data_IF_076466564696
#
_entry.id   IF_076466564696
#
_cell.length_a   1.000
_cell.length_b   1.000
_cell.length_c   1.000
_cell.angle_alpha   90.00
_cell.angle_beta   90.00
_cell.angle_gamma   90.00
#
_symmetry.space_group_name_H-M   'P 1'
#
loop_
_entity.id
_entity.type
_entity.pdbx_description
1 polymer ?
#
# COMPACT_ATOMS: atom_id res chain seq x y z
N UNK A 1 -4.82 -15.30 -3.64
CA UNK A 1 -5.87 -14.24 -4.23
C UNK A 1 -5.23 -13.41 -2.30
N UNK A 2 -5.37 -12.04 -2.90
CA UNK A 2 -5.18 -10.90 -2.25
C UNK A 2 -6.81 -10.49 -1.41
N UNK A 3 -6.53 -9.98 0.09
CA UNK A 3 -7.71 -9.12 0.44
C UNK A 3 -7.16 -8.14 1.55
N UNK A 4 -8.07 -7.43 1.59
CA UNK A 4 -8.13 -6.33 3.15
C UNK A 4 -9.48 -6.06 3.69
N UNK A 5 -9.43 -6.59 5.22
CA UNK A 5 -10.74 -6.22 6.02
C UNK A 5 -10.37 -5.60 7.37
N UNK A 6 -10.10 -4.92 7.16
CA UNK A 6 -10.72 -3.27 8.41
C UNK A 6 -9.33 -2.93 8.48
N UNK A 7 -8.31 -2.85 6.99
CA UNK A 7 -6.94 -2.65 7.33
C UNK A 7 -6.05 -3.91 7.79
N UNK A 8 -6.64 -5.07 7.47
CA UNK A 8 -5.75 -6.00 7.48
C UNK A 8 -5.35 -6.85 6.67
N UNK A 9 -4.45 -7.01 6.02
CA UNK A 9 -3.98 -7.46 4.78
C UNK A 9 -4.29 -9.43 4.72
N UNK A 10 -4.85 -10.06 4.09
CA UNK A 10 -5.00 -11.33 4.03
C UNK A 10 -4.01 -11.89 2.59
N UNK A 11 -3.80 -12.82 2.81
CA UNK A 11 -2.91 -13.46 1.63
C UNK A 11 -3.41 -15.00 1.91
N UNK A 12 -4.67 -15.55 0.57
CA UNK A 12 -5.03 -16.74 0.91
C UNK A 12 -5.89 -16.89 1.75
N UNK A 13 -6.61 -16.06 2.30
CA UNK A 13 -7.23 -16.26 3.38
C UNK A 13 -6.77 -16.14 5.41
N UNK A 14 -5.14 -16.42 5.11
CA UNK A 14 -4.49 -16.20 6.09
C UNK A 14 -4.28 -14.41 6.63
N UNK A 15 -4.15 -13.88 7.69
CA UNK A 15 -3.54 -12.26 8.10
C UNK A 15 -2.06 -12.59 8.03
N UNK A 16 -1.56 -11.72 7.43
CA UNK A 16 0.35 -11.38 7.10
C UNK A 16 0.25 -10.15 8.56
N UNK A 17 1.26 -10.85 9.00
CA UNK A 17 1.83 -9.85 9.77
C UNK A 17 3.02 -8.73 9.20
N UNK A 18 2.07 -7.55 9.56
CA UNK A 18 2.99 -6.43 8.42
C UNK A 18 3.30 -5.41 9.50
N UNK A 19 4.41 -5.64 10.37
CA UNK A 19 4.77 -4.63 11.35
C UNK A 19 5.17 -3.14 10.68
N UNK A 20 5.93 -3.20 9.18
CA UNK A 20 6.65 -1.85 8.69
C UNK A 20 5.01 -1.15 8.76
N UNK A 21 3.66 -1.63 8.28
CA UNK A 21 2.66 -1.31 8.03
C UNK A 21 2.13 -0.49 8.95
N UNK A 22 2.19 0.82 8.81
CA UNK A 22 1.74 2.78 9.28
C UNK A 22 0.34 2.89 9.29
N UNK A 23 -0.59 3.08 10.21
CA UNK A 23 -2.09 3.52 9.58
C UNK A 23 -2.01 4.85 10.43
N UNK A 24 -1.80 5.81 9.68
CA UNK A 24 -2.15 7.40 10.23
C UNK A 24 -2.79 7.75 10.11
N UNK A 25 -4.23 6.99 9.89
CA UNK A 25 -5.54 8.26 9.76
C UNK A 25 -6.44 6.55 9.73
N UNK A 26 -6.32 6.26 11.09
CA UNK A 26 -7.13 4.60 11.51
C UNK A 26 -9.02 5.02 11.35
N UNK A 27 -8.99 6.07 11.34
CA UNK A 27 -10.82 6.36 11.42
C UNK A 27 -11.04 6.94 9.71
N UNK A 28 -10.20 6.88 8.91
CA UNK A 28 -10.49 7.01 7.68
C UNK A 28 -10.61 6.02 6.52
N UNK A 29 -11.87 5.65 5.71
CA UNK A 29 -11.43 4.44 5.16
C UNK A 29 -12.61 5.03 3.60
N UNK A 30 -11.51 6.17 2.70
CA UNK A 30 -11.97 6.64 1.59
C UNK A 30 -12.65 5.11 0.20
N UNK A 31 -13.41 5.22 -0.35
CA UNK A 31 -14.24 4.65 -1.21
C UNK A 31 -14.79 5.50 -2.22
N UNK A 32 -14.66 5.11 -3.58
CA UNK A 32 -14.89 5.26 -4.55
C UNK A 32 -14.30 4.93 -6.16
N UNK A 33 -14.57 5.78 -7.38
CA UNK A 33 -14.44 5.01 -8.25
C UNK A 33 -12.98 4.58 -8.40
N UNK A 34 -11.74 5.47 -8.23
CA UNK A 34 -10.44 4.56 -7.73
C UNK A 34 -10.44 3.50 -7.78
N UNK A 35 -11.52 2.61 -6.94
CA UNK A 35 -11.18 0.98 -6.76
C UNK A 35 -11.89 0.49 -7.57
N UNK A 36 -12.84 0.93 -8.44
CA UNK A 36 -13.67 -0.34 -9.23
C UNK A 36 -13.29 -1.00 -10.28
N UNK A 37 -11.79 -0.71 -10.73
CA UNK A 37 -10.72 -1.66 -11.31
C UNK A 37 -11.01 -3.19 -11.14
N UNK A 38 -10.92 -2.89 -9.30
CA UNK A 38 -10.77 -4.26 -8.46
C UNK A 38 -11.50 -5.51 -8.87
N UNK A 39 -13.12 -4.63 -9.16
CA UNK A 39 -14.23 -5.70 -9.43
C UNK A 39 -13.51 -6.77 -10.58
N UNK A 40 -12.94 -6.40 -11.76
CA UNK A 40 -12.47 -7.12 -12.37
C UNK A 40 -12.11 -8.44 -12.26
N UNK A 41 -11.25 -8.45 -10.88
CA UNK A 41 -10.16 -9.49 -10.49
C UNK A 41 -10.82 -10.32 -9.57
N UNK A 42 -11.70 -9.74 -8.39
CA UNK A 42 -12.44 -10.17 -7.35
C UNK A 42 -12.80 -11.38 -8.12
N UNK A 43 -12.80 -12.62 -6.86
CA UNK A 43 -13.34 -14.27 -6.79
C UNK A 43 -14.18 -13.35 -6.23
N UNK A 44 -15.78 -14.41 -7.37
CA UNK A 44 -16.96 -14.44 -7.48
C UNK A 44 -17.06 -15.46 -6.24
N UNK A 45 -17.33 -15.37 -5.05
CA UNK A 45 -17.87 -16.31 -4.23
C UNK A 45 -19.50 -15.76 -3.55
N UNK A 46 -20.37 -16.91 -3.12
CA UNK A 46 -21.37 -16.53 -2.74
C UNK A 46 -21.40 -15.19 -1.65
N UNK A 47 -20.32 -15.01 -1.25
CA UNK A 47 -20.37 -13.98 0.21
C UNK A 47 -19.56 -12.56 -0.51
N UNK A 48 -19.17 -12.59 -1.91
CA UNK A 48 -18.44 -11.57 -2.43
C UNK A 48 -20.11 -11.26 -2.98
N UNK A 49 -20.91 -10.45 -2.07
CA UNK A 49 -22.09 -9.61 -3.07
C UNK A 49 -21.63 -8.67 -3.90
N UNK A 50 -22.22 -8.12 -5.04
CA UNK A 50 -21.68 -7.27 -6.03
C UNK A 50 -21.95 -5.67 -5.66
N UNK A 51 -22.61 -6.09 -4.48
CA UNK A 51 -22.92 -4.55 -3.64
C UNK A 51 -21.78 -4.48 -2.63
N UNK A 52 -20.78 -5.28 -2.38
CA UNK A 52 -20.08 -4.94 -1.36
C UNK A 52 -19.01 -3.46 -2.00
N UNK A 53 -19.37 -2.42 -0.81
CA UNK A 53 -18.45 -1.03 -1.24
C UNK A 53 -17.10 -1.31 -0.77
N UNK A 54 -16.22 -1.09 -2.32
CA UNK A 54 -15.06 -1.49 -2.12
C UNK A 54 -14.47 -0.07 -1.43
N UNK A 55 -13.40 -0.21 -0.75
CA UNK A 55 -12.89 0.95 -0.02
C UNK A 55 -10.97 0.72 0.31
N UNK A 56 -10.41 1.89 0.55
CA UNK A 56 -9.30 1.62 1.20
C UNK A 56 -8.96 0.85 1.73
N UNK A 57 -9.40 0.31 2.87
CA UNK A 57 -9.37 -0.66 3.95
C UNK A 57 -10.03 -1.85 3.88
N UNK A 58 -11.11 -2.04 2.76
CA UNK A 58 -12.16 -2.94 2.77
C UNK A 58 -12.46 -3.50 1.21
N UNK A 59 -11.23 -4.23 0.88
CA UNK A 59 -11.25 -5.13 -0.64
C UNK A 59 -11.58 -6.17 -0.10
N UNK A 60 -11.39 -6.89 -1.55
CA UNK A 60 -11.19 -8.44 -2.12
C UNK A 60 -12.42 -9.13 -1.83
N UNK A 61 -11.99 -10.64 -2.02
CA UNK A 61 -10.61 -10.99 -2.32
C UNK A 61 -10.31 -11.23 -3.48
N UNK A 62 -9.16 -10.44 -4.55
CA UNK A 62 -8.54 -10.39 -5.87
C UNK A 62 -7.48 -11.57 -6.16
N UNK A 63 -7.43 -11.80 -7.24
CA UNK A 63 -6.65 -12.38 -7.89
C UNK A 63 -5.26 -11.89 -8.47
N UNK A 64 -4.56 -12.18 -8.02
CA UNK A 64 -3.26 -11.19 -8.60
C UNK A 64 -2.67 -12.23 -10.01
N UNK A 65 -2.75 -11.81 -11.20
CA UNK A 65 -2.57 -12.08 -12.39
C UNK A 65 -0.99 -12.72 -12.32
N UNK A 66 -0.45 -13.77 -12.92
CA UNK A 66 0.82 -13.93 -13.34
C UNK A 66 1.93 -13.21 -14.09
N UNK A 67 2.67 -12.76 -13.54
CA UNK A 67 3.77 -11.83 -13.74
C UNK A 67 3.25 -10.55 -13.21
N UNK A 68 2.24 -10.38 -12.59
CA UNK A 68 1.58 -9.05 -12.06
C UNK A 68 1.98 -8.89 -10.95
N UNK A 69 2.22 -7.73 -9.97
CA UNK A 69 2.53 -7.41 -8.66
C UNK A 69 1.46 -6.65 -8.02
N UNK A 70 1.01 -6.92 -6.27
CA UNK A 70 0.31 -5.75 -6.36
C UNK A 70 0.85 -5.52 -5.30
N UNK A 71 1.11 -3.93 -5.22
CA UNK A 71 2.06 -2.95 -4.63
C UNK A 71 1.74 -1.96 -3.50
N UNK A 72 2.15 -2.20 -1.94
CA UNK A 72 1.19 -1.28 -1.33
C UNK A 72 2.34 -0.36 -0.48
N UNK A 73 2.19 0.82 -0.18
CA UNK A 73 2.86 1.65 0.32
C UNK A 73 3.06 1.35 2.12
N UNK A 74 3.93 1.56 2.46
CA UNK A 74 4.01 1.14 4.07
C UNK A 74 3.11 1.79 4.86
N UNK A 75 3.19 3.41 4.71
CA UNK A 75 2.17 4.10 5.11
C UNK A 75 0.76 3.99 4.45
N UNK A 76 -0.01 3.33 5.08
CA UNK A 76 -0.98 2.53 4.45
C UNK A 76 -2.21 3.41 4.13
N UNK A 77 -2.62 4.39 5.28
CA UNK A 77 -3.26 5.57 4.90
C UNK A 77 -3.03 6.54 4.22
N UNK A 78 -1.83 7.12 3.78
CA UNK A 78 -0.80 7.96 3.32
C UNK A 78 -0.38 7.66 1.72
N UNK A 79 -0.46 6.51 1.11
CA UNK A 79 -0.05 5.80 -0.05
C UNK A 79 -1.23 5.99 -1.38
N UNK A 80 -0.95 6.84 -2.36
CA UNK A 80 -1.24 6.39 -3.70
C UNK A 80 -0.50 5.24 -4.17
N UNK A 81 -1.20 3.86 -4.26
CA UNK A 81 -0.77 2.81 -4.41
C UNK A 81 -1.28 2.29 -5.23
N UNK A 82 -1.57 0.72 -5.53
CA UNK A 82 -1.86 0.09 -6.65
C UNK A 82 -3.17 -0.40 -6.50
N UNK A 83 -3.70 -0.67 -4.76
CA UNK A 83 -5.42 -0.28 -4.54
C UNK A 83 -6.03 0.71 -5.53
N UNK A 84 -5.47 1.80 -5.85
CA UNK A 84 -6.03 2.67 -6.95
C UNK A 84 -5.67 2.93 -8.31
N UNK A 85 -4.75 2.22 -8.39
CA UNK A 85 -4.35 2.29 -10.09
C UNK A 85 -4.27 1.02 -10.79
N UNK A 86 -4.53 0.02 -10.02
CA UNK A 86 -4.22 -1.67 -10.52
C UNK A 86 -2.75 -2.23 -10.21
N UNK A 87 -2.58 -3.10 -10.91
CA UNK A 87 -1.44 -3.98 -11.03
C UNK A 87 0.13 -3.51 -11.46
N UNK A 88 0.86 -3.82 -10.94
CA UNK A 88 2.31 -3.72 -11.94
C UNK A 88 3.11 -4.47 -12.71
N UNK A 89 3.32 -4.86 -13.42
CA UNK A 89 4.23 -5.93 -14.30
C UNK A 89 5.33 -5.98 -13.65
N UNK A 90 5.99 -7.48 -13.38
CA UNK A 90 6.99 -7.63 -12.62
C UNK A 90 8.02 -7.61 -13.41
N UNK A 91 8.31 -6.82 -14.68
CA UNK A 91 9.27 -6.31 -15.75
C UNK A 91 9.23 -5.31 -15.57
N UNK A 92 8.85 -4.20 -14.65
CA UNK A 92 8.92 -3.13 -14.35
C UNK A 92 9.43 -2.79 -12.55
N UNK A 93 10.17 -3.76 -12.04
CA UNK A 93 11.15 -4.06 -10.88
C UNK A 93 12.44 -3.19 -11.82
N UNK A 94 13.05 -2.18 -10.79
CA UNK A 94 14.04 -2.44 -11.53
C UNK A 94 14.97 -2.32 -10.20
N UNK A 95 14.70 -2.79 -8.98
CA UNK A 95 16.37 -2.76 -8.10
C UNK A 95 15.11 -2.99 -6.84
N UNK A 96 16.05 -2.99 -5.41
CA UNK A 96 15.71 -3.04 -4.00
C UNK A 96 16.43 -1.79 -3.26
N UNK A 97 15.98 -0.80 -2.85
CA UNK A 97 16.68 -0.20 -1.90
C UNK A 97 17.90 -1.49 -1.16
N UNK A 98 19.23 -0.38 -0.56
CA UNK A 98 20.10 -1.39 0.16
C UNK A 98 20.03 -0.44 1.06
N UNK A 99 20.53 0.58 1.51
CA UNK A 99 20.53 1.62 2.43
C UNK A 99 20.23 3.11 2.33
N UNK A 100 19.83 3.79 3.25
CA UNK A 100 19.57 5.15 3.20
C UNK A 100 20.91 6.05 3.02
N UNK A 101 21.06 6.55 2.35
CA UNK A 101 21.91 7.80 2.27
C UNK A 101 21.69 9.09 2.31
N UNK A 102 20.80 9.48 2.29
CA UNK A 102 19.95 10.47 2.71
C UNK A 102 18.65 10.33 3.19
N UNK A 103 18.03 11.45 4.35
CA UNK A 103 17.16 11.61 5.07
C UNK A 103 16.76 12.83 5.64
N UNK A 104 15.54 13.38 5.38
CA UNK A 104 15.28 14.69 6.29
C UNK A 104 13.47 14.64 6.96
N UNK A 105 13.60 15.50 7.44
CA UNK A 105 11.76 15.71 8.20
C UNK A 105 11.38 16.30 7.41
N UNK A 106 10.42 16.46 6.38
CA UNK A 106 9.73 17.30 5.88
C UNK A 106 8.95 18.70 6.52
N UNK A 107 8.88 19.95 6.83
CA UNK A 107 8.61 20.56 7.51
C UNK A 107 7.92 21.77 6.27
N UNK A 108 6.92 22.16 6.17
CA UNK A 108 6.06 23.29 5.40
C UNK A 108 6.18 24.50 6.10
N UNK A 109 7.08 25.15 6.74
CA UNK A 109 7.46 25.98 7.51
C UNK A 109 8.76 26.71 7.02
N UNK A 110 9.31 25.94 6.87
CA UNK A 110 10.59 26.08 6.06
C UNK A 110 11.34 25.81 4.69
N UNK A 111 11.35 26.64 4.33
CA UNK A 111 11.53 26.93 2.42
C UNK A 111 13.29 26.21 2.13
N UNK A 112 14.27 25.96 3.15
CA UNK A 112 15.00 24.99 3.36
C UNK A 112 15.38 23.77 4.38
N UNK A 113 14.03 22.69 4.44
CA UNK A 113 14.21 21.66 5.60
C UNK A 113 14.81 20.55 5.04
N UNK A 114 15.14 20.71 3.57
CA UNK A 114 15.56 19.38 3.33
C UNK A 114 17.42 19.52 3.65
N UNK A 115 17.87 20.78 3.91
CA UNK A 115 19.23 21.56 4.20
C UNK A 115 19.13 21.37 6.08
N UNK A 116 18.61 21.53 6.55
CA UNK A 116 18.60 21.98 8.61
C UNK A 116 17.67 20.85 8.93
N UNK A 117 17.32 19.96 8.28
CA UNK A 117 16.29 19.21 9.14
C UNK A 117 16.85 17.63 8.78
N UNK A 118 18.29 17.46 8.86
CA UNK A 118 18.37 16.29 8.39
C UNK A 118 18.47 15.36 9.38
N UNK A 119 18.03 14.08 8.95
CA UNK A 119 18.18 13.14 10.31
C UNK A 119 18.80 11.95 9.61
N UNK A 120 20.10 12.84 10.69
CA UNK A 120 21.54 11.73 10.69
C UNK A 120 21.48 10.56 10.94
N UNK A 121 20.60 10.24 11.71
CA UNK A 121 20.55 8.57 12.18
C UNK A 121 19.83 7.85 11.64
N UNK A 122 19.51 8.10 10.63
CA UNK A 122 18.73 7.19 9.13
C UNK A 122 20.33 7.04 8.39
N UNK A 123 21.31 7.73 8.15
CA UNK A 123 22.20 7.88 6.94
C UNK A 123 22.60 6.65 7.29
N UNK A 124 23.01 5.83 5.99
CA UNK A 124 23.80 4.06 6.41
C UNK A 124 22.51 3.42 6.98
N UNK A 125 21.73 3.31 7.23
CA UNK A 125 20.80 2.97 8.01
C UNK A 125 20.59 1.49 6.72
N UNK A 126 20.12 -0.11 6.83
CA UNK A 126 19.85 -0.88 5.68
C UNK A 126 18.48 -0.98 5.74
N UNK A 127 18.07 -1.32 4.70
CA UNK A 127 16.61 -1.64 4.25
C UNK A 127 16.06 -2.68 3.97
N UNK A 128 15.39 -3.43 5.00
CA UNK A 128 15.37 -4.27 4.55
C UNK A 128 13.87 -4.76 4.34
#
# INVERSE_FOLDING_TARGET
>A
TLEMREGTLYRNGLPLDERYAIHSEPGLDPSGEGFRWQRNYMVRTAEASEHRQISRNNWGPLVVPPGDLFVLGDNRDNSLDTRYWGFVPDSLVRGRPMFVYYSYAPDSAHRFAWLTRIRWSRIGEHVD
#
